data_IF_994880266807
#
_entry.id   IF_994880266807
#
_cell.length_a   1.000
_cell.length_b   1.000
_cell.length_c   1.000
_cell.angle_alpha   90.00
_cell.angle_beta   90.00
_cell.angle_gamma   90.00
#
_symmetry.space_group_name_H-M   'P 1'
#
loop_
_entity.id
_entity.type
_entity.pdbx_description
1 polymer ?
#
# COMPACT_ATOMS: atom_id res chain seq x y z
N UNK A 1 -24.99 1.78 29.68
CA UNK A 1 -24.31 2.59 29.05
C UNK A 1 -22.71 2.38 30.17
N UNK A 2 -22.12 1.65 28.57
CA UNK A 2 -20.53 1.31 28.99
C UNK A 2 -19.64 2.67 28.84
N UNK A 3 -19.32 3.32 29.77
CA UNK A 3 -18.49 4.78 29.50
C UNK A 3 -16.93 4.02 28.66
N UNK A 4 -16.67 5.08 27.68
CA UNK A 4 -15.93 4.39 26.94
C UNK A 4 -15.05 5.72 27.12
N UNK A 5 -13.51 4.92 27.51
CA UNK A 5 -12.19 5.92 28.34
C UNK A 5 -11.99 6.67 27.11
N UNK A 6 -12.14 8.05 27.01
CA UNK A 6 -11.29 8.76 26.16
C UNK A 6 -10.01 8.99 25.74
N UNK A 7 -9.10 8.21 24.96
CA UNK A 7 -8.45 8.49 24.53
C UNK A 7 -7.57 9.71 23.80
N UNK A 8 -6.92 10.39 24.73
CA UNK A 8 -6.11 11.09 24.53
C UNK A 8 -4.92 11.05 24.34
N UNK A 9 -4.71 11.31 22.97
CA UNK A 9 -3.24 10.99 22.21
C UNK A 9 -2.35 11.73 23.22
N UNK A 10 -1.10 11.16 23.85
CA UNK A 10 -0.48 12.49 24.31
C UNK A 10 -0.08 14.16 23.31
N UNK A 11 -0.06 14.82 23.89
CA UNK A 11 0.61 16.20 22.92
C UNK A 11 1.92 15.35 22.32
N UNK A 12 2.26 14.90 21.38
CA UNK A 12 3.49 15.27 20.70
C UNK A 12 3.80 16.25 20.39
N UNK A 13 4.51 17.19 21.20
CA UNK A 13 5.28 18.43 20.76
C UNK A 13 6.32 17.80 19.66
N UNK A 14 6.14 18.34 18.65
CA UNK A 14 6.79 18.39 17.45
C UNK A 14 7.45 19.84 17.49
N UNK A 15 8.42 20.31 18.63
CA UNK A 15 9.59 21.46 18.86
C UNK A 15 10.65 20.29 18.15
N UNK A 16 11.22 20.56 17.13
CA UNK A 16 12.40 20.31 17.00
C UNK A 16 13.11 21.24 17.60
N UNK A 17 14.09 20.69 18.64
CA UNK A 17 15.32 21.18 19.40
C UNK A 17 16.23 21.50 18.15
N UNK A 18 16.00 22.91 18.33
CA UNK A 18 16.62 24.03 17.26
C UNK A 18 18.17 23.75 17.84
N UNK A 19 19.21 22.91 17.73
CA UNK A 19 20.60 22.86 17.52
C UNK A 19 21.18 21.92 16.25
N UNK A 20 22.62 21.97 16.21
CA UNK A 20 23.07 21.98 15.42
C UNK A 20 23.25 19.83 15.01
N UNK A 21 22.52 19.56 15.99
CA UNK A 21 22.55 17.42 16.19
C UNK A 21 21.28 17.43 16.41
N UNK A 22 20.33 17.20 15.02
CA UNK A 22 19.18 17.12 15.18
C UNK A 22 19.36 14.63 16.09
N UNK A 23 18.79 14.36 16.43
CA UNK A 23 18.93 13.22 17.20
C UNK A 23 19.67 12.34 15.57
N UNK A 24 20.27 11.41 15.88
CA UNK A 24 21.14 10.28 14.73
C UNK A 24 19.59 9.60 14.55
N UNK A 25 19.03 9.27 12.94
CA UNK A 25 18.18 8.15 13.35
C UNK A 25 18.61 6.92 13.87
N UNK A 26 19.63 6.26 14.03
CA UNK A 26 20.09 5.24 15.14
C UNK A 26 19.38 5.40 16.55
N UNK A 27 19.37 7.17 17.06
CA UNK A 27 18.42 7.29 18.28
C UNK A 27 17.79 7.27 18.36
N UNK A 28 16.67 7.80 16.98
CA UNK A 28 15.44 7.91 16.87
C UNK A 28 14.56 6.54 16.81
N UNK A 29 15.47 5.41 16.36
CA UNK A 29 14.62 4.28 16.64
C UNK A 29 15.28 3.45 18.02
N UNK A 30 15.94 3.94 18.77
CA UNK A 30 15.82 3.44 20.47
C UNK A 30 14.38 3.83 20.78
N UNK A 31 13.72 4.60 20.05
CA UNK A 31 12.62 4.82 20.99
C UNK A 31 11.80 3.66 20.41
N UNK A 32 10.81 3.19 21.15
CA UNK A 32 9.89 1.90 20.84
C UNK A 32 8.65 2.34 19.68
N UNK A 33 8.17 3.89 19.81
CA UNK A 33 7.61 4.63 19.53
C UNK A 33 7.65 4.64 17.70
N UNK A 34 8.62 5.33 17.54
CA UNK A 34 9.91 5.32 16.20
C UNK A 34 9.75 3.65 15.48
N UNK A 35 10.36 3.13 16.45
CA UNK A 35 10.81 1.73 15.51
C UNK A 35 9.19 0.65 14.90
N UNK A 36 8.04 1.37 15.51
CA UNK A 36 6.96 0.96 15.41
C UNK A 36 6.50 1.97 14.06
N UNK A 37 6.46 2.74 13.92
CA UNK A 37 6.52 3.62 13.45
C UNK A 37 7.09 3.26 11.96
N UNK A 38 8.50 2.96 11.93
CA UNK A 38 9.54 2.37 10.39
C UNK A 38 9.17 1.32 10.35
N UNK A 39 8.73 0.50 10.84
CA UNK A 39 8.56 -0.95 10.83
C UNK A 39 7.12 -1.21 10.06
N UNK A 40 5.85 -0.03 10.57
CA UNK A 40 4.81 0.15 9.63
C UNK A 40 5.29 0.56 8.45
N UNK A 41 5.89 1.59 7.69
CA UNK A 41 6.53 2.12 6.67
C UNK A 41 6.66 0.74 5.64
N UNK A 42 7.67 0.30 6.47
CA UNK A 42 8.32 -1.15 6.19
C UNK A 42 7.56 -1.85 5.37
N UNK A 43 6.75 -2.65 6.22
CA UNK A 43 5.74 -3.21 5.84
C UNK A 43 4.59 -2.55 4.55
N UNK A 44 4.03 -1.58 4.89
CA UNK A 44 3.44 -0.97 3.57
C UNK A 44 4.15 -0.88 2.15
N UNK A 45 5.13 -0.23 2.70
CA UNK A 45 6.15 -0.38 1.38
C UNK A 45 6.02 -2.11 0.73
N UNK A 46 6.76 -2.63 1.38
CA UNK A 46 6.73 -4.22 0.71
C UNK A 46 4.78 -4.84 0.43
N UNK A 47 4.21 -4.97 1.12
CA UNK A 47 2.81 -4.78 0.68
C UNK A 47 2.40 -4.35 -0.78
N UNK A 48 2.49 -3.24 -0.62
CA UNK A 48 2.54 -2.12 -2.24
C UNK A 48 3.48 -3.17 -3.41
N UNK A 49 5.02 -3.44 -3.15
CA UNK A 49 5.63 -3.82 -3.89
C UNK A 49 5.13 -5.46 -4.33
N UNK A 50 4.90 -5.99 -3.65
CA UNK A 50 3.99 -7.28 -3.76
C UNK A 50 2.77 -7.54 -4.59
N UNK A 51 1.57 -6.59 -4.00
CA UNK A 51 0.75 -6.18 -4.88
C UNK A 51 0.66 -6.19 -6.11
N UNK A 52 1.41 -5.04 -6.28
CA UNK A 52 2.38 -4.77 -7.68
C UNK A 52 2.76 -5.33 -8.60
N UNK A 53 3.24 -6.76 -7.98
CA UNK A 53 3.63 -7.82 -8.27
C UNK A 53 2.65 -8.74 -8.70
N UNK A 54 2.08 -9.05 -8.05
CA UNK A 54 1.04 -10.28 -8.08
C UNK A 54 -0.43 -9.17 -8.87
N UNK A 55 -0.57 -8.56 -9.62
CA UNK A 55 -1.46 -7.77 -10.32
C UNK A 55 -1.38 -7.51 -11.94
N UNK A 56 0.73 -7.78 -11.81
CA UNK A 56 1.37 -7.74 -13.01
C UNK A 56 1.42 -9.35 -13.50
N UNK A 57 1.65 -10.47 -12.87
CA UNK A 57 1.30 -11.60 -12.78
C UNK A 57 -0.22 -11.97 -13.44
N UNK A 58 -1.01 -11.39 -12.69
CA UNK A 58 -2.17 -11.74 -13.10
C UNK A 58 -3.00 -11.13 -14.37
N UNK A 59 -2.05 -9.78 -14.95
CA UNK A 59 -2.14 -9.50 -16.26
C UNK A 59 -1.92 -10.43 -17.61
N UNK A 60 -0.77 -10.61 -17.15
CA UNK A 60 0.08 -11.34 -17.86
C UNK A 60 -0.98 -13.15 -18.37
N UNK A 61 -1.08 -13.77 -16.75
CA UNK A 61 -2.37 -14.42 -17.07
C UNK A 61 -3.42 -14.44 -17.87
N UNK A 62 -3.89 -13.34 -17.49
CA UNK A 62 -5.20 -12.65 -18.40
C UNK A 62 -5.10 -12.65 -19.68
N UNK A 63 -4.28 -11.95 -20.34
CA UNK A 63 -3.63 -11.88 -21.86
C UNK A 63 -3.78 -13.19 -22.23
N UNK A 64 -2.59 -14.21 -21.95
CA UNK A 64 -2.40 -15.47 -22.11
C UNK A 64 -3.63 -16.54 -22.54
N UNK A 65 -4.82 -16.01 -21.31
CA UNK A 65 -6.01 -16.72 -21.73
C UNK A 65 -6.97 -16.24 -22.32
N UNK A 66 -6.81 -14.59 -22.73
CA UNK A 66 -7.71 -14.21 -23.69
C UNK A 66 -7.29 -13.97 -25.08
N UNK A 67 -6.07 -14.93 -25.23
CA UNK A 67 -5.46 -15.33 -26.34
C UNK A 67 -6.00 -16.47 -26.92
N UNK A 68 -5.85 -17.44 -26.49
CA UNK A 68 -7.16 -18.75 -26.64
C UNK A 68 -8.26 -18.61 -27.27
N UNK A 69 -8.09 -19.48 -28.49
CA UNK A 69 -9.91 -19.08 -29.62
C UNK A 69 -10.72 -20.08 -28.71
N UNK A 70 -11.27 -19.78 -27.48
CA UNK A 70 -12.57 -20.29 -26.72
C UNK A 70 -13.79 -19.75 -27.64
N UNK A 71 -14.21 -21.12 -27.49
CA UNK A 71 -15.85 -21.16 -28.45
C UNK A 71 -17.19 -21.57 -27.68
N UNK A 72 -18.52 -20.25 -28.25
CA UNK A 72 -19.40 -21.04 -27.56
C UNK A 72 -19.80 -19.66 -26.26
N UNK A 73 -20.98 -20.27 -25.40
CA UNK A 73 -21.78 -19.41 -24.41
C UNK A 73 -20.47 -19.40 -23.53
N UNK A 74 -19.75 -20.43 -23.04
CA UNK A 74 -18.77 -20.64 -22.05
C UNK A 74 -17.75 -19.65 -22.40
N UNK A 75 -17.11 -19.41 -23.56
CA UNK A 75 -16.08 -18.89 -23.77
C UNK A 75 -16.46 -16.88 -23.94
N UNK A 76 -17.45 -16.73 -24.31
CA UNK A 76 -18.42 -15.35 -24.25
C UNK A 76 -18.58 -14.98 -22.77
N UNK A 77 -19.21 -15.42 -21.77
CA UNK A 77 -19.02 -15.76 -20.76
C UNK A 77 -17.50 -15.48 -19.55
N UNK A 78 -16.80 -16.25 -20.14
CA UNK A 78 -15.28 -16.09 -19.88
C UNK A 78 -14.89 -14.46 -20.32
N UNK A 79 -14.89 -14.34 -21.93
CA UNK A 79 -13.96 -13.18 -21.96
C UNK A 79 -14.88 -11.76 -21.32
N UNK A 80 -16.07 -11.94 -20.80
CA UNK A 80 -16.50 -11.00 -20.11
C UNK A 80 -16.21 -10.90 -18.74
N UNK A 81 -15.73 -11.92 -18.19
CA UNK A 81 -14.88 -12.02 -16.65
C UNK A 81 -13.29 -11.31 -17.00
N UNK A 82 -12.69 -11.68 -18.06
CA UNK A 82 -11.31 -11.29 -18.37
C UNK A 82 -11.71 -9.76 -17.94
N UNK A 83 -12.20 -9.18 -19.23
CA UNK A 83 -12.58 -7.92 -19.48
C UNK A 83 -12.32 -7.20 -18.30
N UNK A 84 -13.25 -7.77 -17.38
CA UNK A 84 -14.03 -7.28 -15.92
C UNK A 84 -12.88 -7.08 -14.78
N UNK A 85 -12.20 -8.76 -15.40
CA UNK A 85 -10.72 -8.68 -14.01
C UNK A 85 -9.65 -7.42 -14.50
N UNK A 86 -9.47 -7.62 -15.65
CA UNK A 86 -8.48 -6.54 -16.15
C UNK A 86 -8.66 -5.18 -15.79
N UNK A 87 -9.89 -4.43 -15.43
CA UNK A 87 -10.61 -3.29 -15.13
C UNK A 87 -10.27 -3.16 -13.71
N UNK A 88 -10.63 -4.34 -12.77
CA UNK A 88 -10.31 -4.41 -11.97
C UNK A 88 -8.80 -4.54 -11.04
N UNK A 89 -8.26 -4.58 -11.89
CA UNK A 89 -6.55 -5.02 -11.71
C UNK A 89 -5.79 -3.35 -12.17
N UNK A 90 -6.80 -3.10 -13.11
CA UNK A 90 -6.21 -1.12 -13.47
C UNK A 90 -6.54 -0.53 -12.19
N UNK A 91 -8.33 -0.58 -11.66
CA UNK A 91 -7.89 0.35 -10.97
C UNK A 91 -7.41 -0.01 -9.70
N UNK A 92 -6.86 -1.32 -9.37
CA UNK A 92 -6.10 -1.85 -8.07
C UNK A 92 -4.76 -0.96 -8.28
N UNK A 93 -3.55 -1.15 -9.39
CA UNK A 93 -2.86 -0.46 -9.79
C UNK A 93 -2.77 0.99 -9.32
N UNK A 94 -3.67 2.04 -10.18
CA UNK A 94 -3.91 3.32 -9.86
C UNK A 94 -3.61 4.05 -7.93
N UNK A 95 -4.71 2.85 -7.37
CA UNK A 95 -4.67 2.73 -5.96
C UNK A 95 -3.15 2.84 -5.41
N UNK A 96 -2.52 1.52 -6.00
CA UNK A 96 -1.60 1.73 -5.24
C UNK A 96 -0.60 2.42 -5.45
N UNK A 97 -0.62 2.71 -6.48
CA UNK A 97 0.49 4.20 -7.40
C UNK A 97 0.42 5.35 -6.57
N UNK A 98 -1.37 5.55 -6.11
CA UNK A 98 -1.55 6.61 -5.02
C UNK A 98 -1.17 6.19 -3.66
N UNK A 99 -1.09 5.17 -2.97
CA UNK A 99 -0.90 5.13 -2.04
C UNK A 99 0.59 4.74 -2.03
N UNK A 100 1.57 4.55 -2.52
CA UNK A 100 2.43 5.10 -2.40
C UNK A 100 3.48 6.06 -2.51
N UNK A 101 2.67 7.51 -3.07
CA UNK A 101 2.87 8.86 -3.35
C UNK A 101 2.58 9.15 -2.28
N UNK A 102 1.88 8.62 -1.32
CA UNK A 102 1.18 9.30 0.24
C UNK A 102 2.30 9.07 0.85
N UNK A 103 2.63 7.62 0.84
CA UNK A 103 3.96 6.99 1.71
C UNK A 103 5.31 8.19 2.17
N UNK A 104 5.23 8.04 0.36
CA UNK A 104 6.77 9.12 0.08
C UNK A 104 6.63 10.48 0.78
N UNK A 105 5.51 11.47 0.38
CA UNK A 105 5.04 12.20 0.92
C UNK A 105 5.25 12.17 2.60
N UNK A 106 4.39 11.14 3.27
CA UNK A 106 4.89 11.14 4.62
C UNK A 106 6.16 10.78 5.55
N UNK A 107 7.26 10.25 4.29
CA UNK A 107 8.38 10.31 4.47
C UNK A 107 9.65 11.03 4.47
N UNK A 108 8.92 12.09 3.87
CA UNK A 108 9.79 13.29 3.47
C UNK A 108 9.30 14.78 4.16
N UNK A 109 8.59 14.64 4.72
CA UNK A 109 7.83 15.79 5.76
C UNK A 109 8.42 15.70 7.35
#
# INVERSE_FOLDING_TARGET
MIDSPSFTPPAFSMQPAAGPYGPSVDRMLSCSCHRIVARSFETMTNLIDQTERVLGDARVLMDQAGAIDWEGEAAQAFRAGLVRASDMADGQLFSLVQARRLLEEETRA
#
